data_IF_039022856323
#
_entry.id   IF_039022856323
#
_cell.length_a   1.000
_cell.length_b   1.000
_cell.length_c   1.000
_cell.angle_alpha   90.00
_cell.angle_beta   90.00
_cell.angle_gamma   90.00
#
_symmetry.space_group_name_H-M   'P 1'
#
loop_
_entity.id
_entity.type
_entity.pdbx_description
1 polymer ?
#
# COMPACT_ATOMS: atom_id res chain seq x y z
N UNK A 1 16.81 -1.28 -13.86
CA UNK A 1 15.98 -0.99 -12.87
C UNK A 1 16.50 -1.59 -12.33
N UNK A 2 16.60 -1.88 -10.72
CA UNK A 2 16.19 -2.35 -9.60
C UNK A 2 14.97 -2.89 -9.26
N UNK A 3 14.56 -4.34 -8.79
CA UNK A 3 13.57 -4.85 -8.84
C UNK A 3 13.34 -4.41 -7.36
N UNK A 4 11.77 -4.23 -6.95
CA UNK A 4 11.41 -3.53 -5.43
C UNK A 4 11.90 -4.27 -4.53
N UNK A 5 12.74 -3.61 -3.87
CA UNK A 5 13.05 -4.72 -2.81
C UNK A 5 12.49 -3.96 -1.10
N UNK A 6 12.52 -4.27 -0.12
CA UNK A 6 12.12 -3.92 1.14
C UNK A 6 12.08 -2.23 1.17
N UNK A 7 11.08 -1.64 1.72
CA UNK A 7 10.68 -0.16 1.77
C UNK A 7 10.32 0.13 2.99
N UNK A 8 10.83 0.85 3.65
CA UNK A 8 10.42 1.42 4.81
C UNK A 8 8.65 1.56 4.98
N UNK A 9 8.21 1.05 6.35
CA UNK A 9 6.48 1.35 6.49
C UNK A 9 6.07 2.30 6.13
N UNK A 10 6.81 3.29 6.66
CA UNK A 10 5.95 4.64 6.45
C UNK A 10 6.19 5.23 5.59
N UNK A 11 7.01 4.74 4.28
CA UNK A 11 7.30 5.55 3.11
C UNK A 11 5.84 4.84 2.44
N UNK A 12 5.69 3.30 2.28
CA UNK A 12 4.69 3.06 2.20
C UNK A 12 3.50 3.45 1.92
N UNK A 13 3.25 3.83 3.36
CA UNK A 13 2.15 4.20 3.68
C UNK A 13 1.88 5.65 3.09
N UNK A 14 2.47 6.55 3.21
CA UNK A 14 2.77 8.27 2.49
C UNK A 14 2.38 7.86 1.01
N UNK A 15 2.95 6.58 0.45
CA UNK A 15 2.27 6.63 -1.09
C UNK A 15 1.02 5.85 -0.78
N UNK A 16 0.36 5.19 -0.05
CA UNK A 16 -0.95 5.02 -0.46
C UNK A 16 -1.90 5.72 -0.35
N UNK A 17 -1.16 6.98 0.75
CA UNK A 17 -2.00 7.86 0.86
C UNK A 17 -2.03 9.29 -0.40
N UNK A 18 -0.95 9.13 -0.75
CA UNK A 18 -1.22 9.92 -2.12
C UNK A 18 -1.36 9.39 -3.25
N UNK A 19 -1.78 7.81 -3.58
CA UNK A 19 -2.83 7.32 -4.18
C UNK A 19 -4.29 7.30 -3.85
N UNK A 20 -5.02 8.27 -2.49
CA UNK A 20 -5.66 8.20 -1.83
C UNK A 20 -6.59 6.94 -1.29
N UNK A 21 -6.08 5.87 -0.65
CA UNK A 21 -6.28 5.30 0.00
C UNK A 21 -5.88 6.04 1.55
N UNK A 22 -6.92 4.98 2.54
CA UNK A 22 -6.86 5.63 3.60
C UNK A 22 -6.76 4.38 4.65
N UNK A 23 -6.33 4.32 6.02
CA UNK A 23 -6.33 3.93 6.83
C UNK A 23 -7.24 3.62 7.72
N UNK A 24 -7.70 2.16 7.63
CA UNK A 24 -9.37 2.14 8.13
C UNK A 24 -8.96 1.52 9.88
N UNK A 25 -7.78 0.82 9.91
CA UNK A 25 -7.49 0.15 11.19
C UNK A 25 -6.48 -0.50 11.14
N UNK A 26 -5.75 -0.85 12.04
CA UNK A 26 -4.77 -1.70 12.54
C UNK A 26 -4.88 -2.84 13.67
N UNK A 27 -4.60 -4.10 13.53
CA UNK A 27 -4.43 -5.03 13.97
C UNK A 27 -3.16 -6.09 14.33
N UNK A 28 -2.01 -5.83 15.29
CA UNK A 28 -0.80 -5.78 15.18
C UNK A 28 -0.20 -5.32 14.48
N UNK A 29 0.30 -5.93 13.70
CA UNK A 29 1.38 -5.59 11.88
C UNK A 29 0.55 -5.51 10.49
N UNK A 30 -1.24 -5.57 11.14
CA UNK A 30 -1.35 -5.70 10.19
C UNK A 30 -2.41 -4.31 9.84
N UNK A 31 -2.09 -3.67 8.37
CA UNK A 31 -2.85 -2.46 8.41
C UNK A 31 -3.69 -2.33 7.65
N UNK A 32 -4.67 -1.97 7.61
CA UNK A 32 -5.73 -2.17 6.60
C UNK A 32 -6.31 -0.39 5.95
N UNK A 33 -6.25 -1.04 4.69
CA UNK A 33 -6.41 0.26 4.06
C UNK A 33 -7.09 0.56 2.78
N UNK A 34 -8.13 1.32 2.65
CA UNK A 34 -9.15 1.27 1.74
C UNK A 34 -9.41 2.33 1.05
N UNK A 35 -9.90 2.70 -0.20
CA UNK A 35 -9.83 3.58 -1.55
C UNK A 35 -11.42 3.26 -1.39
N UNK A 36 -11.99 5.17 -1.65
CA UNK A 36 -13.27 5.25 -2.01
C UNK A 36 -13.89 4.69 -2.92
N UNK A 37 -12.76 4.67 -4.66
CA UNK A 37 -13.37 4.20 -5.56
C UNK A 37 -13.42 2.93 -5.92
N UNK A 38 -12.81 1.90 -5.10
CA UNK A 38 -12.72 0.29 -5.03
C UNK A 38 -12.96 -0.25 -4.45
N UNK A 39 -13.64 -1.50 -4.63
CA UNK A 39 -13.99 -2.22 -3.58
C UNK A 39 -12.76 -3.41 -2.61
N UNK A 40 -11.70 -3.00 -3.37
CA UNK A 40 -11.01 -4.03 -2.42
C UNK A 40 -10.10 -3.23 -1.13
N UNK A 41 -9.62 -4.20 -0.42
CA UNK A 41 -8.65 -3.78 0.55
C UNK A 41 -7.68 -3.50 0.29
N UNK A 42 -6.25 -2.85 0.94
CA UNK A 42 -5.23 -3.47 1.06
C UNK A 42 -4.98 -3.63 2.52
N UNK A 43 -4.21 -5.00 2.58
CA UNK A 43 -4.04 -5.74 4.43
C UNK A 43 -2.30 -5.32 4.02
N UNK A 44 -1.78 -4.37 4.53
CA UNK A 44 -0.10 -4.12 4.81
C UNK A 44 0.41 -4.40 5.94
N UNK A 45 1.12 -5.39 5.58
CA UNK A 45 2.14 -6.12 6.88
C UNK A 45 3.12 -5.64 7.21
N UNK A 46 3.19 -4.43 8.63
CA UNK A 46 4.56 -4.61 8.71
C UNK A 46 5.99 -5.41 9.56
N UNK A 47 6.84 -5.36 8.67
CA UNK A 47 7.87 -6.75 9.09
C UNK A 47 8.79 -5.65 9.26
N UNK A 48 9.84 -5.73 10.27
CA UNK A 48 10.99 -4.72 11.37
C UNK A 48 10.87 -3.21 10.26
N UNK A 49 9.58 -2.63 10.35
CA UNK A 49 9.60 -1.63 10.19
C UNK A 49 9.35 -1.22 8.57
N UNK A 50 9.41 -2.42 7.65
CA UNK A 50 9.53 -2.54 6.49
C UNK A 50 8.12 -3.55 5.47
N UNK A 51 7.62 -2.85 4.41
CA UNK A 51 6.71 -3.46 3.42
C UNK A 51 7.63 -4.51 2.58
N UNK A 52 7.30 -5.83 2.78
CA UNK A 52 7.56 -6.53 2.07
C UNK A 52 7.18 -6.74 0.15
N UNK A 53 8.46 -7.12 -0.54
CA UNK A 53 8.04 -6.89 -2.12
C UNK A 53 6.70 -7.44 -2.35
N UNK A 54 5.94 -8.48 -1.83
CA UNK A 54 5.02 -9.21 -2.54
C UNK A 54 3.69 -8.02 -2.24
N UNK A 55 3.88 -7.19 -1.17
CA UNK A 55 3.08 -6.25 -1.05
C UNK A 55 3.23 -5.36 -1.82
N UNK A 56 4.22 -4.53 -2.28
CA UNK A 56 4.36 -3.79 -3.02
C UNK A 56 3.98 -3.83 -4.39
N UNK A 57 4.23 -5.34 -4.55
CA UNK A 57 3.81 -5.44 -6.06
C UNK A 57 1.92 -5.94 -6.27
N UNK A 58 1.57 -6.15 -5.13
CA UNK A 58 0.22 -6.45 -4.89
C UNK A 58 -0.49 -5.04 -4.96
N UNK A 59 0.57 -3.90 -4.46
CA UNK A 59 -0.57 -2.26 -4.71
C UNK A 59 -0.22 -1.97 -5.86
N UNK A 60 0.78 -2.17 -6.60
CA UNK A 60 0.94 -1.56 -8.05
C UNK A 60 0.24 -2.34 -8.84
N UNK A 61 -0.42 -4.29 -8.35
CA UNK A 61 -1.15 -4.45 -9.10
C UNK A 61 -2.76 -3.94 -9.22
N UNK A 62 -3.31 -3.30 -8.41
CA UNK A 62 -4.44 -2.49 -7.78
C UNK A 62 -4.42 -1.26 -8.61
N UNK A 63 -3.06 -0.62 -8.38
CA UNK A 63 -3.21 0.82 -8.94
C UNK A 63 -3.28 0.77 -10.67
N UNK A 64 -2.81 -0.45 -11.28
CA UNK A 64 -2.82 -0.52 -12.34
C UNK A 64 -4.09 -1.09 -12.88
N UNK A 65 -4.62 -1.98 -12.33
CA UNK A 65 -6.07 -2.56 -12.77
C UNK A 65 -6.81 -1.17 -12.89
N UNK A 66 -6.87 -0.50 -11.47
CA UNK A 66 -8.29 0.31 -11.69
C UNK A 66 -7.78 1.75 -11.74
N UNK A 67 -6.75 2.38 -12.78
CA UNK A 67 -6.14 3.16 -13.08
C UNK A 67 -6.35 4.60 -12.07
N UNK A 68 -5.56 3.96 -10.91
CA UNK A 68 -5.17 4.98 -10.11
C UNK A 68 -4.30 6.28 -10.49
N UNK A 69 -4.16 7.12 -10.09
CA UNK A 69 -3.46 8.34 -10.18
C UNK A 69 -2.97 8.87 -9.03
N UNK A 70 -1.77 9.46 -8.77
CA UNK A 70 -1.14 10.04 -7.10
C UNK A 70 -1.78 11.29 -7.69
N UNK A 71 -1.98 11.91 -6.15
CA UNK A 71 -2.76 12.53 -5.73
C UNK A 71 -1.54 13.67 -5.38
N UNK A 72 -1.36 14.75 -5.60
CA UNK A 72 -0.26 15.79 -5.39
C UNK A 72 -1.28 16.54 -3.82
#
# INVERSE_FOLDING_TARGET
MQSPTNVRFGDMTDLLGRFGFVQKRTSGSHHIFQHSDIPESLNMQEVDGQAKPYQIRQFLRIVERYNLEMKD
#
